data_IF_994076908983
#
_entry.id   IF_994076908983
#
_cell.length_a   1.000
_cell.length_b   1.000
_cell.length_c   1.000
_cell.angle_alpha   90.00
_cell.angle_beta   90.00
_cell.angle_gamma   90.00
#
_symmetry.space_group_name_H-M   'P 1'
#
loop_
_entity.id
_entity.type
_entity.pdbx_description
1 polymer ?
#
# COMPACT_ATOMS: atom_id res chain seq x y z
N UNK A 1 -11.03 -19.33 -12.38
CA UNK A 1 -10.02 -18.37 -11.47
C UNK A 1 -10.49 -16.93 -11.26
N UNK A 2 -10.95 -17.16 -9.91
CA UNK A 2 -11.12 -15.11 -9.57
C UNK A 2 -10.39 -14.45 -10.10
N UNK A 3 -10.62 -13.08 -10.33
CA UNK A 3 -9.93 -12.43 -10.34
C UNK A 3 -9.24 -11.86 -9.38
N UNK A 4 -10.32 -11.76 -8.04
CA UNK A 4 -9.70 -11.08 -6.87
C UNK A 4 -8.36 -11.91 -6.90
N UNK A 5 -8.42 -13.83 -6.75
CA UNK A 5 -7.60 -14.68 -6.06
C UNK A 5 -6.15 -14.66 -7.08
N UNK A 6 -6.09 -14.16 -8.70
CA UNK A 6 -5.16 -13.58 -9.23
C UNK A 6 -3.97 -12.42 -8.81
N UNK A 7 -5.04 -11.44 -8.62
CA UNK A 7 -4.40 -9.70 -8.12
C UNK A 7 -4.10 -10.13 -7.16
N UNK A 8 -4.27 -10.78 -5.34
CA UNK A 8 -3.74 -11.51 -4.69
C UNK A 8 -2.67 -11.89 -4.77
N UNK A 9 -2.25 -13.05 -5.76
CA UNK A 9 -1.20 -13.81 -5.64
C UNK A 9 -0.48 -13.27 -6.42
N UNK A 10 -0.48 -11.93 -7.36
CA UNK A 10 0.55 -10.94 -8.03
C UNK A 10 0.96 -10.21 -6.98
N UNK A 11 -0.16 -9.55 -5.85
CA UNK A 11 0.42 -8.34 -4.97
C UNK A 11 1.47 -9.31 -4.15
N UNK A 12 1.36 -10.52 -3.65
CA UNK A 12 1.89 -11.49 -2.45
C UNK A 12 3.43 -11.60 -3.66
N UNK A 13 3.40 -11.97 -4.70
CA UNK A 13 4.82 -11.97 -5.20
C UNK A 13 5.51 -11.00 -5.60
N UNK A 14 4.92 -9.74 -5.57
CA UNK A 14 5.36 -7.90 -5.55
C UNK A 14 6.57 -8.16 -4.34
N UNK A 15 5.67 -8.16 -3.12
CA UNK A 15 6.57 -8.40 -1.74
C UNK A 15 7.82 -9.83 -1.80
N UNK A 16 7.45 -10.18 -1.94
CA UNK A 16 8.34 -11.57 -2.19
C UNK A 16 9.53 -10.84 -2.98
N UNK A 17 9.38 -10.09 -4.05
CA UNK A 17 10.48 -9.69 -5.00
C UNK A 17 11.13 -8.34 -3.93
N UNK A 18 9.98 -7.46 -3.29
CA UNK A 18 10.43 -6.61 -2.41
C UNK A 18 11.69 -6.88 -1.33
N UNK A 19 11.46 -8.25 -0.53
CA UNK A 19 12.07 -8.58 0.42
C UNK A 19 13.54 -9.07 -0.09
N UNK A 20 12.96 -9.86 -1.68
CA UNK A 20 14.70 -10.39 -1.76
C UNK A 20 15.19 -9.29 -2.33
N UNK A 21 15.05 -8.17 -3.10
CA UNK A 21 15.71 -7.36 -3.66
C UNK A 21 15.19 -5.95 -2.76
N UNK A 22 16.11 -5.40 -2.09
CA UNK A 22 15.83 -4.14 -1.11
C UNK A 22 16.38 -2.96 -1.72
N UNK A 23 16.80 -3.20 -2.76
CA UNK A 23 17.19 -1.80 -3.50
C UNK A 23 15.63 -1.40 -4.49
N UNK A 24 15.01 -2.13 -4.65
CA UNK A 24 13.57 -1.53 -5.87
C UNK A 24 12.73 -2.09 -4.68
N UNK A 25 12.90 -2.27 -3.42
CA UNK A 25 11.69 -2.75 -2.59
C UNK A 25 10.75 -1.59 -2.89
N UNK A 26 10.63 -0.39 -2.72
CA UNK A 26 9.79 0.53 -3.14
C UNK A 26 8.70 0.28 -4.40
N UNK A 27 9.46 -0.13 -5.45
CA UNK A 27 8.52 0.28 -6.08
C UNK A 27 8.28 -1.57 -6.38
N UNK A 28 8.91 -2.46 -6.03
CA UNK A 28 7.65 -3.51 -5.69
C UNK A 28 6.49 -3.78 -4.56
N UNK A 29 7.06 -2.20 -3.85
CA UNK A 29 5.67 -2.07 -2.65
C UNK A 29 4.62 -1.44 -3.46
N UNK A 30 5.07 -0.15 -4.14
CA UNK A 30 4.30 0.16 -5.02
C UNK A 30 3.21 -0.78 -6.09
N UNK A 31 4.06 -1.67 -6.54
CA UNK A 31 3.49 -2.73 -7.32
C UNK A 31 2.35 -3.31 -6.80
N UNK A 32 2.80 -4.01 -5.80
CA UNK A 32 2.02 -5.00 -5.17
C UNK A 32 0.67 -4.07 -4.51
N UNK A 33 0.72 -2.30 -4.18
CA UNK A 33 -0.57 -2.19 -3.66
C UNK A 33 -1.26 -1.74 -5.02
N UNK A 34 -0.99 -1.35 -5.92
CA UNK A 34 -1.58 -1.35 -7.59
C UNK A 34 -2.31 -2.47 -7.69
N UNK A 35 -1.88 -3.60 -7.25
CA UNK A 35 -2.62 -5.52 -7.32
C UNK A 35 -3.62 -5.16 -6.49
N UNK A 36 -3.66 -5.10 -5.26
CA UNK A 36 -4.26 -5.19 -4.16
C UNK A 36 -5.41 -3.66 -4.43
N UNK A 37 -5.40 -3.16 -5.18
CA UNK A 37 -6.46 -1.92 -5.67
C UNK A 37 -7.39 -2.48 -6.39
N UNK A 38 -6.71 -3.39 -7.55
CA UNK A 38 -7.50 -3.68 -8.61
C UNK A 38 -8.26 -5.65 -7.85
N UNK A 39 -7.40 -5.83 -6.80
CA UNK A 39 -8.28 -6.87 -6.41
C UNK A 39 -9.94 -6.46 -5.21
N UNK A 40 -9.75 -4.95 -4.94
CA UNK A 40 -10.54 -4.17 -4.24
C UNK A 40 -11.71 -3.41 -5.13
N UNK A 41 -11.02 -2.63 -6.39
CA UNK A 41 -12.03 -2.31 -7.01
C UNK A 41 -13.73 -2.71 -7.69
N UNK A 42 -13.19 -4.26 -7.65
CA UNK A 42 -14.31 -4.84 -7.59
C UNK A 42 -15.94 -4.78 -6.77
N UNK A 43 -15.18 -4.45 -5.23
CA UNK A 43 -15.70 -4.57 -3.99
C UNK A 43 -16.57 -3.16 -3.84
N UNK A 44 -15.81 -2.34 -3.89
CA UNK A 44 -16.06 -0.82 -3.29
C UNK A 44 -14.74 -0.25 -3.24
N UNK A 45 -14.60 0.96 -3.67
CA UNK A 45 -13.31 2.03 -3.45
C UNK A 45 -13.17 2.11 -1.74
N UNK A 46 -12.18 1.40 -1.86
CA UNK A 46 -11.18 1.67 -0.28
C UNK A 46 -10.06 3.09 -0.72
N UNK A 47 -10.35 3.92 -0.92
CA UNK A 47 -8.67 4.73 -0.78
C UNK A 47 -8.06 4.81 0.10
N UNK A 48 -7.00 3.58 0.15
CA UNK A 48 -5.76 3.27 0.27
C UNK A 48 -5.21 4.80 0.55
N UNK A 49 -4.91 5.79 2.00
CA UNK A 49 -4.52 6.71 1.93
C UNK A 49 -2.92 6.02 2.66
N UNK A 50 -1.74 6.08 1.74
CA UNK A 50 -0.67 6.08 2.42
C UNK A 50 -0.12 7.14 3.23
N UNK A 51 -0.58 7.14 4.82
CA UNK A 51 0.25 8.55 5.33
C UNK A 51 1.81 7.98 5.10
N UNK A 52 2.85 8.65 4.27
CA UNK A 52 4.03 8.50 4.13
C UNK A 52 4.27 9.79 4.75
N UNK A 53 5.31 8.69 6.09
CA UNK A 53 5.33 9.15 7.83
C UNK A 53 6.89 10.20 7.23
N UNK A 54 6.56 11.42 5.90
CA UNK A 54 7.57 12.15 5.93
C UNK A 54 7.11 13.44 7.05
N UNK A 55 6.87 13.79 8.39
CA UNK A 55 7.01 15.00 9.27
C UNK A 55 5.50 14.93 9.92
N UNK A 56 5.83 14.15 10.96
CA UNK A 56 5.09 14.72 12.24
C UNK A 56 4.78 16.11 12.20
N UNK A 57 3.58 16.06 12.20
CA UNK A 57 3.16 17.59 12.60
C UNK A 57 2.68 17.16 14.15
N UNK A 58 3.78 17.48 14.95
CA UNK A 58 3.82 17.81 16.34
C UNK A 58 2.54 19.04 16.44
N UNK A 59 1.38 18.21 16.93
CA UNK A 59 0.41 19.20 17.50
C UNK A 59 1.05 20.27 18.79
N UNK A 60 1.19 20.88 18.57
CA UNK A 60 1.51 22.40 19.02
C UNK A 60 0.79 22.90 19.72
N UNK A 61 0.27 21.92 21.14
CA UNK A 61 -1.07 22.57 22.44
C UNK A 61 -1.72 23.89 21.65
N UNK A 62 -2.97 23.45 21.42
CA UNK A 62 -3.83 24.21 22.23
C UNK A 62 -3.90 24.57 23.54
N UNK A 63 -3.15 25.69 24.27
CA UNK A 63 -3.42 26.07 25.32
C UNK A 63 -4.62 27.08 25.41
N UNK A 64 -5.79 26.62 25.70
CA UNK A 64 -7.25 27.34 26.26
C UNK A 64 -6.86 27.77 27.80
N UNK A 65 -7.32 29.16 27.25
CA UNK A 65 -7.45 30.06 28.20
C UNK A 65 -6.50 31.26 28.92
#
# INVERSE_FOLDING_TARGET
MDRKTACLTQAAACRAKAEADPVNRDYWVDESIKWLERAVETGGRLMVIFEDNEGQPRAGSSTER
#
